data_IF_012981054159
#
_entry.id   IF_012981054159
#
_cell.length_a   1.000
_cell.length_b   1.000
_cell.length_c   1.000
_cell.angle_alpha   90.00
_cell.angle_beta   90.00
_cell.angle_gamma   90.00
#
_symmetry.space_group_name_H-M   'P 1'
#
loop_
_entity.id
_entity.type
_entity.pdbx_description
1 polymer ?
#
# COMPACT_ATOMS: atom_id res chain seq x y z
N UNK A 1 -7.46 58.02 9.25
CA UNK A 1 -6.61 56.98 8.02
C UNK A 1 -7.16 56.03 7.50
N UNK A 2 -7.45 55.89 6.60
CA UNK A 2 -8.27 54.49 6.30
C UNK A 2 -6.89 54.01 5.11
N UNK A 3 -6.72 52.53 6.21
CA UNK A 3 -5.92 51.53 5.41
C UNK A 3 -6.40 51.01 4.76
N UNK A 4 -6.39 51.31 3.32
CA UNK A 4 -6.40 50.08 2.44
C UNK A 4 -6.07 49.15 2.37
N UNK A 5 -6.13 47.56 2.20
CA UNK A 5 -5.98 46.76 2.04
C UNK A 5 -5.58 46.38 0.71
N UNK A 6 -4.68 46.61 -0.01
CA UNK A 6 -4.77 46.26 -1.35
C UNK A 6 -4.67 44.74 -1.48
N UNK A 7 -5.39 43.52 -1.21
CA UNK A 7 -4.71 42.55 -1.77
C UNK A 7 -4.42 42.11 -2.61
N UNK A 8 -2.67 41.96 -2.52
CA UNK A 8 -2.35 41.88 -4.10
C UNK A 8 -2.62 40.56 -4.46
N UNK A 9 -3.66 40.10 -5.41
CA UNK A 9 -4.35 39.19 -6.28
C UNK A 9 -3.27 38.62 -6.34
N UNK A 10 -3.36 37.34 -5.72
CA UNK A 10 -2.78 36.18 -6.35
C UNK A 10 -3.34 35.34 -7.28
N UNK A 11 -2.27 35.26 -8.33
CA UNK A 11 -2.85 34.59 -9.93
C UNK A 11 -3.26 33.21 -9.80
N UNK A 12 -4.64 33.16 -9.63
CA UNK A 12 -5.16 31.85 -9.68
C UNK A 12 -4.38 31.23 -10.40
N UNK A 13 -3.54 29.57 -9.46
CA UNK A 13 -2.98 28.31 -10.05
C UNK A 13 -3.47 27.78 -10.77
N UNK A 14 -3.21 27.19 -12.29
CA UNK A 14 -4.30 26.34 -12.60
C UNK A 14 -3.84 24.90 -12.58
N UNK A 15 -4.65 23.87 -13.04
CA UNK A 15 -4.03 22.37 -13.61
C UNK A 15 -2.98 22.77 -14.36
N UNK A 16 -2.13 21.86 -14.56
CA UNK A 16 -1.20 21.13 -15.57
C UNK A 16 -2.07 21.02 -16.94
N UNK A 17 -2.84 20.56 -16.72
CA UNK A 17 -3.63 19.87 -18.48
C UNK A 17 -2.87 18.55 -18.58
N UNK A 18 -1.75 18.01 -17.35
CA UNK A 18 -1.12 16.75 -17.94
C UNK A 18 -2.25 15.31 -17.39
N UNK A 19 -2.41 15.36 -16.50
CA UNK A 19 -3.04 14.61 -15.65
C UNK A 19 -4.98 15.42 -15.74
N UNK A 20 -5.52 13.41 -15.51
CA UNK A 20 -6.60 13.80 -15.26
C UNK A 20 -7.34 14.73 -13.99
N UNK A 21 -8.28 15.55 -14.24
CA UNK A 21 -8.92 16.45 -13.39
C UNK A 21 -10.12 16.67 -11.95
N UNK A 22 -9.32 15.82 -11.48
CA UNK A 22 -11.09 15.71 -10.53
C UNK A 22 -11.37 17.09 -10.16
N UNK A 23 -13.40 16.83 -10.42
CA UNK A 23 -14.11 18.39 -10.13
C UNK A 23 -14.77 18.03 -9.00
N UNK A 24 -14.88 18.26 -7.73
CA UNK A 24 -16.03 18.25 -7.00
C UNK A 24 -16.86 19.61 -6.59
N UNK A 25 -17.62 19.49 -6.44
CA UNK A 25 -18.85 20.40 -6.20
C UNK A 25 -19.68 20.39 -5.24
N UNK A 26 -19.58 20.87 -3.53
CA UNK A 26 -20.16 20.68 -2.50
C UNK A 26 -21.27 21.17 -2.26
N UNK A 27 -22.32 20.27 -2.22
CA UNK A 27 -23.51 21.43 -2.04
C UNK A 27 -24.24 22.21 -1.32
N UNK A 28 -23.09 22.50 0.15
CA UNK A 28 -22.91 23.75 0.37
C UNK A 28 -22.08 24.95 -0.11
N UNK A 29 -21.36 24.59 -1.12
CA UNK A 29 -20.24 25.49 -1.86
C UNK A 29 -19.50 25.57 -0.84
N UNK A 30 -19.30 25.12 0.34
CA UNK A 30 -18.26 25.32 1.80
C UNK A 30 -16.99 24.16 1.39
N UNK A 31 -15.32 24.79 1.73
CA UNK A 31 -14.38 23.64 2.01
C UNK A 31 -15.04 22.61 3.05
N UNK A 32 -14.78 21.28 2.74
CA UNK A 32 -14.36 20.24 3.48
C UNK A 32 -13.64 20.15 4.36
N UNK A 33 -14.47 20.58 5.66
CA UNK A 33 -13.73 21.02 7.12
C UNK A 33 -13.72 19.79 7.85
N UNK A 34 -14.76 18.81 7.26
CA UNK A 34 -14.71 17.89 8.89
C UNK A 34 -14.70 16.36 8.57
N UNK A 35 -13.53 15.72 9.35
CA UNK A 35 -13.25 14.57 9.38
C UNK A 35 -14.13 13.06 9.15
N UNK A 36 -15.44 13.36 9.82
CA UNK A 36 -15.89 12.64 11.00
C UNK A 36 -17.71 11.88 10.01
N UNK A 37 -17.81 13.46 9.65
CA UNK A 37 -19.19 13.50 8.91
C UNK A 37 -18.56 14.07 7.42
N UNK A 38 -19.95 13.34 6.65
CA UNK A 38 -20.07 13.17 5.23
C UNK A 38 -20.51 14.68 4.66
N UNK A 39 -19.85 15.14 3.80
CA UNK A 39 -20.88 16.14 2.96
C UNK A 39 -21.66 15.77 1.59
N UNK A 40 -22.39 15.83 1.49
CA UNK A 40 -22.92 15.17 0.11
C UNK A 40 -22.43 16.43 -1.39
N UNK A 41 -22.28 16.13 -2.09
CA UNK A 41 -21.94 17.09 -3.75
C UNK A 41 -21.95 16.00 -5.00
N UNK A 42 -21.51 16.34 -6.20
CA UNK A 42 -20.99 16.20 -7.07
C UNK A 42 -19.52 16.17 -7.37
N UNK A 43 -19.62 15.08 -8.90
CA UNK A 43 -18.31 15.19 -8.93
C UNK A 43 -17.93 14.39 -10.58
N UNK A 44 -17.03 15.31 -11.14
CA UNK A 44 -16.78 14.17 -12.37
C UNK A 44 -15.26 14.45 -12.62
N UNK A 45 -14.96 13.49 -13.57
CA UNK A 45 -13.17 13.71 -13.88
C UNK A 45 -12.95 13.94 -15.56
N UNK A 46 -12.26 15.10 -15.76
CA UNK A 46 -12.01 15.18 -17.30
C UNK A 46 -10.48 14.80 -17.43
N UNK A 47 -10.03 15.64 -18.76
CA UNK A 47 -8.56 15.26 -19.26
C UNK A 47 -8.05 14.14 -18.57
N UNK A 48 -8.82 13.05 -19.18
CA UNK A 48 -8.20 11.47 -19.34
C UNK A 48 -8.98 10.61 -20.17
N UNK A 49 -8.40 9.97 -20.84
CA UNK A 49 -8.23 8.99 -22.09
C UNK A 49 -9.58 8.20 -22.20
N UNK A 50 -10.30 7.89 -23.40
CA UNK A 50 -12.15 7.86 -23.73
C UNK A 50 -11.82 6.20 -22.84
N UNK A 51 -13.54 6.57 -22.35
CA UNK A 51 -13.61 5.52 -20.93
C UNK A 51 -13.08 5.35 -19.95
N UNK A 52 -12.32 6.33 -19.18
CA UNK A 52 -12.00 6.48 -18.13
C UNK A 52 -12.15 7.46 -16.93
N UNK A 53 -13.65 8.15 -17.66
CA UNK A 53 -14.33 9.43 -17.18
C UNK A 53 -15.64 9.14 -16.32
N UNK A 54 -15.24 9.90 -15.08
CA UNK A 54 -16.56 9.72 -14.37
C UNK A 54 -17.55 10.78 -14.00
N UNK A 55 -18.12 10.52 -15.00
CA UNK A 55 -19.17 11.45 -15.08
C UNK A 55 -18.93 12.68 -16.21
N UNK A 56 -19.52 14.10 -16.25
CA UNK A 56 -19.04 14.76 -17.64
C UNK A 56 -19.30 16.29 -16.50
N UNK A 57 -19.27 17.49 -16.57
CA UNK A 57 -19.66 18.61 -16.39
C UNK A 57 -21.07 19.01 -16.47
N UNK A 58 -21.58 18.69 -17.52
CA UNK A 58 -23.39 18.72 -17.87
C UNK A 58 -24.15 17.36 -17.02
N UNK A 59 -23.24 16.90 -16.84
CA UNK A 59 -23.91 15.36 -16.13
C UNK A 59 -22.82 14.54 -14.58
N UNK A 60 -22.88 15.60 -13.89
CA UNK A 60 -21.79 14.96 -12.70
C UNK A 60 -22.54 14.14 -12.38
N UNK A 61 -21.41 12.92 -11.63
CA UNK A 61 -22.26 11.44 -10.52
C UNK A 61 -22.22 12.51 -9.04
N UNK A 62 -23.51 11.53 -8.67
CA UNK A 62 -23.61 12.49 -7.10
C UNK A 62 -22.47 11.89 -6.01
N UNK A 63 -22.09 11.92 -4.93
CA UNK A 63 -21.44 11.16 -4.00
C UNK A 63 -21.22 12.68 -2.71
N UNK A 64 -20.68 11.85 -1.62
CA UNK A 64 -20.71 12.14 -0.57
C UNK A 64 -18.78 12.38 -0.23
N UNK A 65 -18.66 13.00 0.22
CA UNK A 65 -16.99 13.69 0.40
C UNK A 65 -16.95 14.07 2.59
N UNK A 66 -15.66 13.71 2.96
CA UNK A 66 -15.11 13.98 4.14
C UNK A 66 -13.76 14.31 4.05
N UNK A 67 -13.27 14.46 4.81
CA UNK A 67 -11.65 14.80 5.78
C UNK A 67 -11.24 12.81 5.60
N UNK A 68 -10.29 12.62 6.10
CA UNK A 68 -9.57 11.48 6.20
C UNK A 68 -7.70 11.44 6.80
N UNK A 69 -7.46 10.81 7.56
CA UNK A 69 -6.17 10.39 8.69
C UNK A 69 -6.09 10.80 9.48
N UNK A 70 -5.09 10.88 10.40
CA UNK A 70 -4.79 11.40 11.55
C UNK A 70 -4.10 12.38 11.55
N UNK A 71 -2.93 12.45 11.49
CA UNK A 71 -1.67 13.32 11.48
C UNK A 71 -1.51 14.09 10.16
N UNK A 72 -1.77 13.40 9.10
CA UNK A 72 -2.14 14.31 7.62
C UNK A 72 -3.20 15.06 7.36
N UNK A 73 -4.19 14.44 8.58
CA UNK A 73 -5.71 15.77 8.32
C UNK A 73 -5.20 16.80 9.56
N UNK A 74 -4.74 16.59 10.42
CA UNK A 74 -4.23 17.60 11.82
C UNK A 74 -3.23 18.39 11.28
N UNK A 75 -2.52 17.96 10.78
CA UNK A 75 -0.67 18.73 10.76
C UNK A 75 -0.23 18.95 9.54
N UNK A 76 -1.42 19.07 8.67
CA UNK A 76 -0.95 20.22 7.04
C UNK A 76 -2.45 20.70 6.68
N UNK A 77 -2.07 21.98 5.64
CA UNK A 77 -2.74 22.26 5.47
C UNK A 77 -3.63 21.94 4.15
N UNK A 78 -2.57 21.29 3.22
CA UNK A 78 -3.27 20.33 2.36
C UNK A 78 -3.98 18.93 2.49
N UNK A 79 -5.48 19.22 2.61
CA UNK A 79 -6.19 18.39 3.62
C UNK A 79 -6.58 16.91 2.65
N UNK A 80 -6.13 16.06 2.77
CA UNK A 80 -6.55 14.03 2.46
C UNK A 80 -8.23 14.23 2.46
N UNK A 81 -8.71 13.17 1.53
CA UNK A 81 -9.87 12.75 1.61
C UNK A 81 -10.86 11.91 1.28
N UNK A 82 -11.96 11.29 1.47
CA UNK A 82 -12.69 10.20 1.35
C UNK A 82 -13.69 10.35 1.00
N UNK A 83 -13.84 9.42 -0.90
CA UNK A 83 -15.00 9.67 -1.23
C UNK A 83 -16.13 8.63 -0.97
N UNK A 84 -17.18 8.68 -1.43
CA UNK A 84 -17.97 7.58 -1.35
C UNK A 84 -18.99 8.04 -2.51
N UNK A 85 -19.15 7.27 -3.58
CA UNK A 85 -20.02 7.13 -5.04
C UNK A 85 -21.42 6.95 -4.29
N UNK A 86 -22.77 7.29 -4.55
CA UNK A 86 -24.29 6.74 -4.76
C UNK A 86 -23.82 5.34 -5.23
N UNK A 87 -23.33 4.93 -6.19
CA UNK A 87 -23.15 4.09 -6.86
C UNK A 87 -21.89 3.23 -7.33
N UNK A 88 -21.52 2.33 -7.43
CA UNK A 88 -20.23 1.45 -7.81
C UNK A 88 -20.25 1.79 -9.32
N UNK A 89 -18.80 2.69 -9.57
CA UNK A 89 -18.21 3.15 -11.10
C UNK A 89 -16.79 2.14 -10.80
N UNK A 90 -16.52 1.99 -12.14
CA UNK A 90 -14.83 2.26 -12.71
C UNK A 90 -14.17 3.68 -12.70
N UNK A 91 -13.10 3.64 -11.99
CA UNK A 91 -12.44 5.07 -12.52
C UNK A 91 -11.61 5.38 -12.38
N UNK A 92 -10.61 5.72 -14.02
CA UNK A 92 -9.53 6.22 -14.67
C UNK A 92 -8.93 4.78 -14.33
N UNK A 93 -9.46 3.80 -14.93
CA UNK A 93 -8.85 2.35 -15.38
C UNK A 93 -8.73 1.43 -14.07
N UNK A 94 -9.03 1.88 -12.84
CA UNK A 94 -9.52 1.46 -11.81
C UNK A 94 -10.70 0.35 -11.42
N UNK A 95 -10.29 -0.94 -10.80
CA UNK A 95 -11.79 -1.47 -10.57
C UNK A 95 -12.87 -0.81 -9.65
N UNK A 96 -14.12 -1.45 -10.16
CA UNK A 96 -15.08 -0.77 -10.01
C UNK A 96 -15.78 -0.63 -8.19
N UNK A 97 -16.20 0.45 -7.72
CA UNK A 97 -16.27 0.76 -5.91
C UNK A 97 -17.17 1.64 -6.37
N UNK A 98 -17.29 1.83 -4.86
CA UNK A 98 -18.16 3.28 -4.34
C UNK A 98 -17.20 3.96 -3.48
N UNK A 99 -15.84 3.57 -2.97
CA UNK A 99 -15.15 3.79 -1.67
C UNK A 99 -13.54 4.53 -2.42
N UNK A 100 -13.26 5.47 -2.83
CA UNK A 100 -12.22 5.87 -2.96
C UNK A 100 -11.58 6.68 -2.03
N UNK A 101 -10.23 7.12 -1.68
CA UNK A 101 -9.44 8.66 -1.20
C UNK A 101 -8.55 9.24 -2.23
N UNK A 102 -8.36 10.37 -1.85
CA UNK A 102 -7.65 11.49 -2.51
C UNK A 102 -6.74 11.78 -1.69
N UNK A 103 -5.53 11.15 -2.04
CA UNK A 103 -4.33 11.11 -0.83
C UNK A 103 -3.57 12.47 -1.11
N UNK A 104 -3.53 13.14 -0.18
CA UNK A 104 -2.95 14.57 -0.27
C UNK A 104 -1.25 14.20 -0.74
N UNK A 105 -0.94 13.65 0.15
CA UNK A 105 0.79 13.14 -0.25
C UNK A 105 1.52 14.80 0.67
N UNK A 106 1.06 15.42 1.44
CA UNK A 106 1.61 16.85 2.10
C UNK A 106 2.54 16.57 2.78
N UNK A 107 3.10 15.44 3.40
CA UNK A 107 4.23 14.86 3.99
C UNK A 107 5.29 14.15 3.22
N UNK A 108 5.23 13.85 2.02
CA UNK A 108 6.25 13.16 1.00
C UNK A 108 7.19 14.43 0.81
N UNK A 109 7.88 14.67 1.19
CA UNK A 109 9.17 15.47 0.44
C UNK A 109 10.04 14.62 -0.60
N UNK A 110 9.62 13.32 -0.87
CA UNK A 110 10.55 12.35 -1.68
C UNK A 110 10.11 12.35 -3.15
N UNK A 111 9.20 13.40 -3.42
CA UNK A 111 9.07 13.63 -4.83
C UNK A 111 7.49 13.01 -5.13
N UNK A 112 6.45 13.05 -4.29
CA UNK A 112 5.84 11.99 -3.77
C UNK A 112 5.77 10.62 -4.24
N UNK A 113 6.51 10.04 -4.00
CA UNK A 113 7.16 8.40 -4.03
C UNK A 113 7.17 7.85 -3.40
N UNK A 114 7.00 8.32 -1.90
CA UNK A 114 6.83 7.26 -0.97
C UNK A 114 5.88 6.02 -1.60
N UNK A 115 4.38 6.25 -1.27
CA UNK A 115 3.01 5.32 -1.49
C UNK A 115 3.38 4.86 -2.94
N UNK A 116 3.81 5.46 -3.79
CA UNK A 116 4.01 4.92 -5.72
C UNK A 116 4.92 3.68 -5.37
N UNK A 117 6.03 3.83 -4.40
CA UNK A 117 7.03 3.20 -4.61
C UNK A 117 6.93 1.78 -3.61
N UNK A 118 5.60 2.05 -2.12
CA UNK A 118 5.25 1.04 -1.54
C UNK A 118 4.83 -0.10 -2.58
N UNK A 119 3.16 0.56 -3.43
CA UNK A 119 2.67 -0.05 -4.16
C UNK A 119 3.46 -0.87 -4.97
N UNK A 120 4.38 0.17 -5.68
CA UNK A 120 5.27 -0.75 -7.05
C UNK A 120 5.54 -1.85 -6.61
N UNK A 121 6.48 -1.83 -5.42
CA UNK A 121 7.31 -3.29 -4.23
C UNK A 121 6.31 -4.11 -4.31
N UNK A 122 5.25 -3.82 -3.75
CA UNK A 122 3.46 -4.87 -3.57
C UNK A 122 3.74 -5.40 -4.83
N UNK A 123 3.09 -5.04 -5.72
CA UNK A 123 3.15 -5.77 -7.23
C UNK A 123 3.60 -6.46 -7.44
N UNK A 124 5.19 -5.97 -7.38
CA UNK A 124 6.29 -6.56 -7.82
C UNK A 124 6.92 -7.83 -7.52
N UNK A 125 6.66 -7.75 -5.89
CA UNK A 125 7.16 -9.02 -5.12
C UNK A 125 5.71 -9.76 -5.40
N UNK A 126 4.43 -9.60 -5.29
CA UNK A 126 3.53 -10.48 -5.97
C UNK A 126 2.79 -10.79 -4.44
N UNK A 127 2.05 -9.53 -3.55
CA UNK A 127 0.82 -9.71 -2.96
C UNK A 127 -0.17 -10.15 -3.67
N UNK A 128 -0.82 -10.69 -2.71
CA UNK A 128 -2.18 -11.20 -3.50
C UNK A 128 -3.72 -9.92 -3.83
N UNK A 129 -3.21 -8.40 -2.97
CA UNK A 129 -3.46 -7.34 -3.32
C UNK A 129 -2.96 -6.34 -3.01
N UNK A 130 -3.37 -5.24 -3.95
CA UNK A 130 -2.08 -4.10 -3.90
C UNK A 130 -3.49 -2.95 -4.50
N UNK A 131 -3.53 -1.78 -3.43
CA UNK A 131 -3.99 -0.84 -3.65
C UNK A 131 -3.73 0.17 -4.97
N UNK A 132 -4.51 -0.08 -5.85
CA UNK A 132 -4.13 1.11 -7.05
C UNK A 132 -4.02 2.15 -6.69
N UNK A 133 -3.59 2.99 -7.67
CA UNK A 133 -3.38 4.42 -7.31
C UNK A 133 -3.57 5.53 -8.97
N UNK A 134 -3.97 6.39 -8.74
CA UNK A 134 -3.84 7.04 -10.04
C UNK A 134 -3.68 8.78 -9.66
N UNK A 135 -2.38 9.29 -10.27
CA UNK A 135 -2.19 10.81 -9.74
C UNK A 135 -3.41 11.63 -10.86
N UNK A 136 -3.77 12.76 -10.14
CA UNK A 136 -4.64 13.38 -10.21
C UNK A 136 -4.51 14.84 -9.85
N UNK A 137 -4.89 15.78 -10.57
CA UNK A 137 -5.35 17.12 -10.18
C UNK A 137 -6.81 17.30 -9.56
N UNK A 138 -6.55 18.25 -8.35
CA UNK A 138 -7.76 18.43 -7.53
C UNK A 138 -8.43 19.88 -7.68
N UNK A 139 -9.74 19.84 -8.05
CA UNK A 139 -10.43 21.19 -7.90
C UNK A 139 -11.66 21.04 -7.03
N UNK A 140 -11.89 21.72 -5.57
CA UNK A 140 -12.73 21.52 -4.79
C UNK A 140 -13.57 23.01 -4.90
N UNK A 141 -15.02 23.08 -5.33
CA UNK A 141 -15.50 24.14 -5.20
C UNK A 141 -15.42 25.55 -6.06
N UNK A 142 -14.62 24.87 -7.50
CA UNK A 142 -13.47 26.19 -8.30
C UNK A 142 -12.31 26.18 -7.62
N UNK A 143 -12.20 25.70 -6.34
CA UNK A 143 -10.73 26.08 -6.09
C UNK A 143 -9.83 24.97 -6.52
N UNK A 144 -8.67 25.19 -7.26
CA UNK A 144 -7.51 24.33 -7.55
C UNK A 144 -6.60 24.07 -6.09
N UNK A 145 -7.09 22.77 -5.53
CA UNK A 145 -6.04 22.45 -4.66
C UNK A 145 -4.36 21.64 -4.42
N UNK A 146 -3.98 21.76 -6.27
CA UNK A 146 -2.96 20.76 -6.67
C UNK A 146 -2.80 19.39 -6.94
N UNK A 147 -1.82 18.87 -7.14
CA UNK A 147 -1.69 16.99 -7.06
C UNK A 147 -1.97 16.62 -6.15
N UNK A 148 -2.74 15.07 -6.56
CA UNK A 148 -3.76 14.39 -5.62
C UNK A 148 -3.59 13.16 -5.91
N UNK A 149 -3.22 11.91 -5.36
CA UNK A 149 -3.55 11.10 -5.59
C UNK A 149 -4.80 10.28 -5.48
N UNK A 150 -5.64 9.63 -6.66
CA UNK A 150 -7.38 9.03 -6.33
C UNK A 150 -6.79 7.42 -5.93
N UNK A 151 -7.11 6.97 -5.17
CA UNK A 151 -6.81 5.93 -4.35
C UNK A 151 -7.58 4.50 -3.99
N UNK A 152 -7.19 3.25 -4.02
CA UNK A 152 -8.64 2.12 -4.03
C UNK A 152 -8.56 2.48 -2.32
N UNK A 153 -9.34 2.16 -1.90
CA UNK A 153 -9.08 2.19 0.19
C UNK A 153 -9.03 0.70 0.48
N UNK A 154 -8.57 0.72 2.03
CA UNK A 154 -8.39 -0.82 1.55
C UNK A 154 -9.92 -1.31 2.72
N UNK A 155 -10.29 -2.43 2.16
CA UNK A 155 -11.38 -2.88 2.40
C UNK A 155 -12.34 -4.50 2.07
N UNK A 156 -13.12 -5.29 2.35
CA UNK A 156 -13.31 -6.49 1.89
C UNK A 156 -14.31 -5.87 0.52
N UNK A 157 -13.74 -6.12 -0.67
CA UNK A 157 -15.16 -6.06 -1.57
C UNK A 157 -14.44 -7.23 -2.95
N UNK A 158 -15.04 -8.00 -3.79
CA UNK A 158 -14.45 -8.34 -5.20
C UNK A 158 -13.68 -8.01 -5.95
N UNK A 159 -13.70 -6.54 -5.88
CA UNK A 159 -12.43 -6.08 -6.66
C UNK A 159 -11.36 -5.73 -5.69
N UNK A 160 -11.15 -6.14 -4.61
CA UNK A 160 -10.21 -5.42 -3.60
C UNK A 160 -9.53 -6.85 -2.69
N UNK A 161 -9.95 -6.94 -1.59
CA UNK A 161 -9.52 -7.86 -0.63
C UNK A 161 -10.97 -8.86 -0.73
N UNK A 162 -11.06 -9.96 -1.82
CA UNK A 162 -11.79 -10.58 -2.67
C UNK A 162 -11.77 -11.88 -1.35
N UNK A 163 -12.15 -11.39 -0.01
CA UNK A 163 -12.95 -12.81 1.07
C UNK A 163 -14.56 -12.60 1.08
N UNK A 164 -15.06 -12.97 1.85
CA UNK A 164 -16.33 -13.51 2.43
C UNK A 164 -16.33 -11.99 3.59
N UNK A 165 -17.55 -11.50 3.75
CA UNK A 165 -17.35 -10.54 4.96
C UNK A 165 -18.23 -10.88 6.20
N UNK A 166 -17.90 -10.46 7.13
CA UNK A 166 -18.36 -11.11 8.55
C UNK A 166 -19.34 -9.75 8.70
N UNK A 167 -20.66 -9.77 8.90
CA UNK A 167 -22.17 -9.13 9.13
C UNK A 167 -21.92 -8.79 9.85
N UNK A 168 -21.88 -7.29 10.55
CA UNK A 168 -21.99 -6.82 11.77
C UNK A 168 -23.11 -7.27 12.66
N UNK A 169 -22.51 -7.33 13.97
CA UNK A 169 -23.45 -7.75 15.11
C UNK A 169 -24.24 -9.00 15.04
N UNK A 170 -23.14 -9.93 13.94
CA UNK A 170 -23.27 -11.49 13.78
C UNK A 170 -23.34 -11.95 15.75
N UNK A 171 -24.50 -12.85 15.66
CA UNK A 171 -24.44 -14.09 17.00
C UNK A 171 -24.31 -15.40 16.58
N UNK A 172 -24.21 -15.55 15.26
CA UNK A 172 -24.45 -17.19 14.92
C UNK A 172 -22.92 -17.88 15.04
N UNK A 173 -22.68 -18.59 16.08
CA UNK A 173 -21.47 -19.30 16.02
C UNK A 173 -20.88 -20.01 14.72
N UNK A 174 -21.92 -20.60 13.83
CA UNK A 174 -20.85 -21.24 12.77
C UNK A 174 -20.62 -20.49 11.49
N UNK A 175 -21.31 -19.04 11.42
CA UNK A 175 -20.69 -18.22 10.76
C UNK A 175 -19.42 -17.52 11.10
N UNK A 176 -19.40 -17.78 12.48
CA UNK A 176 -18.01 -16.49 12.79
C UNK A 176 -16.87 -16.50 12.78
N UNK A 177 -16.70 -17.77 11.75
CA UNK A 177 -14.63 -17.90 11.30
C UNK A 177 -14.11 -16.38 10.50
N UNK A 178 -15.22 -16.34 9.50
CA UNK A 178 -14.82 -15.89 8.28
C UNK A 178 -14.86 -14.54 7.92
N UNK A 179 -14.44 -14.03 6.86
CA UNK A 179 -14.37 -12.38 6.70
C UNK A 179 -13.85 -10.77 7.23
N UNK A 180 -13.10 -11.62 8.18
CA UNK A 180 -12.36 -10.14 9.03
C UNK A 180 -10.99 -9.78 8.62
N UNK A 181 -11.17 -8.24 8.25
CA UNK A 181 -10.24 -7.69 7.94
C UNK A 181 -9.66 -6.71 9.48
N UNK A 182 -8.73 -7.12 9.42
CA UNK A 182 -7.92 -5.94 11.19
C UNK A 182 -6.68 -5.43 10.79
N UNK A 183 -6.22 -4.65 11.68
CA UNK A 183 -5.48 -3.86 11.59
C UNK A 183 -4.30 -3.42 12.74
N UNK A 184 -3.07 -3.65 13.00
CA UNK A 184 -2.33 -3.15 14.37
C UNK A 184 -2.32 -1.96 13.53
N UNK A 185 -3.15 -0.66 14.72
CA UNK A 185 -3.39 0.73 14.59
C UNK A 185 -3.18 1.32 16.16
N UNK A 186 -2.12 2.01 16.72
CA UNK A 186 -1.70 2.25 17.96
C UNK A 186 -2.21 3.60 18.23
N UNK A 187 -3.18 3.82 16.89
CA UNK A 187 -3.38 5.54 16.86
C UNK A 187 -5.11 5.56 16.77
N UNK A 188 -5.63 4.57 16.21
CA UNK A 188 -7.27 4.84 16.15
C UNK A 188 -7.72 4.30 17.25
N UNK A 189 -8.26 4.93 18.59
CA UNK A 189 -8.73 4.02 20.03
C UNK A 189 -10.29 4.34 19.09
N UNK A 190 -10.80 4.76 18.50
CA UNK A 190 -12.69 4.89 18.76
C UNK A 190 -13.00 3.92 18.05
N UNK A 191 -12.41 3.01 16.82
CA UNK A 191 -12.49 2.32 16.15
C UNK A 191 -12.24 0.29 16.46
N UNK A 192 -13.31 0.24 17.91
CA UNK A 192 -13.35 -1.10 18.20
C UNK A 192 -12.34 -2.40 18.59
N UNK A 193 -11.29 -1.25 19.24
CA UNK A 193 -9.97 -2.02 19.15
C UNK A 193 -9.90 -2.65 20.38
N UNK A 194 -9.01 -3.68 19.83
CA UNK A 194 -8.43 -4.86 21.12
C UNK A 194 -7.09 -4.25 21.55
N UNK A 195 -6.60 -4.66 22.68
CA UNK A 195 -5.48 -4.57 23.16
C UNK A 195 -4.94 -5.89 23.69
N UNK A 196 -3.77 -6.38 23.41
CA UNK A 196 -3.61 -7.75 23.51
C UNK A 196 -2.24 -7.14 24.28
N UNK A 197 -1.70 -7.97 25.07
CA UNK A 197 -0.34 -7.48 25.99
C UNK A 197 0.03 -8.66 26.09
N UNK A 198 1.22 -8.57 25.83
CA UNK A 198 2.51 -9.78 25.71
C UNK A 198 3.54 -9.09 25.91
N UNK A 199 4.59 -9.81 26.39
CA UNK A 199 5.92 -9.30 26.84
C UNK A 199 6.25 -7.87 27.57
N UNK A 200 5.11 -7.47 28.34
CA UNK A 200 5.20 -5.78 28.60
C UNK A 200 4.85 -5.09 27.61
N UNK A 201 4.55 -5.26 26.35
CA UNK A 201 3.82 -4.11 25.55
C UNK A 201 2.40 -4.88 25.13
N UNK A 202 1.51 -3.69 25.42
CA UNK A 202 0.13 -3.44 24.73
C UNK A 202 0.54 -3.37 23.22
N UNK A 203 -0.60 -4.49 22.48
CA UNK A 203 -0.54 -4.02 20.95
C UNK A 203 -2.72 -3.89 20.55
N UNK A 204 -2.42 -2.39 19.98
CA UNK A 204 -4.02 -2.72 19.83
C UNK A 204 -3.84 -3.10 18.31
N UNK A 205 -5.04 -3.78 18.48
CA UNK A 205 -5.58 -4.39 17.14
C UNK A 205 -7.16 -3.67 16.56
N UNK A 206 -7.81 -3.28 15.51
CA UNK A 206 -8.86 -2.21 15.25
C UNK A 206 -9.40 -3.32 14.03
N UNK A 207 -10.74 -3.37 14.37
CA UNK A 207 -11.36 -4.20 13.29
C UNK A 207 -11.97 -3.93 12.72
N UNK A 208 -11.88 -3.78 11.48
CA UNK A 208 -12.41 -2.80 10.31
C UNK A 208 -13.85 -3.88 9.34
N UNK A 209 -13.80 -5.03 9.62
CA UNK A 209 -15.21 -5.62 9.11
C UNK A 209 -14.80 -6.98 10.32
N UNK A 210 -16.17 -6.92 10.68
CA UNK A 210 -17.16 -6.26 10.85
C UNK A 210 -17.12 -5.08 11.50
N UNK A 211 -17.94 -3.99 10.90
CA UNK A 211 -17.49 -2.65 11.55
C UNK A 211 -18.57 -2.00 13.07
N UNK A 212 -19.13 -2.97 13.02
CA UNK A 212 -20.13 -3.05 14.77
C UNK A 212 -19.81 -4.50 14.77
N UNK A 213 -19.29 -5.01 16.26
CA UNK A 213 -19.25 -5.75 16.74
C UNK A 213 -20.35 -6.73 17.48
N UNK A 214 -20.91 -7.45 17.80
CA UNK A 214 -21.46 -8.12 18.84
C UNK A 214 -20.37 -8.24 19.92
N UNK A 215 -20.86 -8.92 20.80
CA UNK A 215 -20.03 -9.67 22.42
C UNK A 215 -19.34 -11.18 21.64
N UNK A 216 -20.03 -11.36 21.30
CA UNK A 216 -19.56 -13.00 20.32
C UNK A 216 -18.33 -13.05 19.48
N UNK A 217 -19.08 -11.63 18.57
CA UNK A 217 -17.52 -11.69 17.81
C UNK A 217 -17.06 -10.58 18.06
N UNK A 218 -16.66 -10.30 19.32
CA UNK A 218 -15.59 -9.55 20.04
C UNK A 218 -14.78 -10.77 20.68
N UNK A 219 -15.11 -11.99 21.54
CA UNK A 219 -14.92 -12.67 22.24
C UNK A 219 -14.18 -13.85 20.78
N UNK A 220 -14.81 -13.47 20.12
CA UNK A 220 -14.22 -14.84 18.40
C UNK A 220 -12.90 -14.29 18.38
N UNK A 221 -12.86 -12.56 18.34
CA UNK A 221 -11.06 -12.13 17.20
C UNK A 221 -10.38 -11.83 18.16
N UNK A 222 -10.85 -11.72 19.61
CA UNK A 222 -9.72 -11.58 20.98
C UNK A 222 -9.04 -13.10 21.02
N UNK A 223 -9.71 -14.29 21.30
CA UNK A 223 -9.30 -15.45 21.10
C UNK A 223 -7.97 -15.56 19.73
N UNK A 224 -8.80 -15.39 18.67
CA UNK A 224 -7.95 -15.44 17.53
C UNK A 224 -6.77 -14.70 17.72
N UNK A 225 -6.44 -13.16 18.19
CA UNK A 225 -5.07 -13.12 18.40
C UNK A 225 -4.60 -13.14 19.17
N UNK A 226 -5.06 -14.14 20.76
CA UNK A 226 -4.10 -14.63 21.90
C UNK A 226 -3.74 -15.84 20.92
N UNK A 227 -4.74 -16.75 19.97
CA UNK A 227 -3.81 -17.79 19.62
C UNK A 227 -3.03 -17.58 18.56
N UNK A 228 -2.65 -16.49 17.81
CA UNK A 228 -1.69 -16.11 17.13
C UNK A 228 -0.37 -15.72 17.74
N UNK A 229 -0.88 -14.47 18.90
CA UNK A 229 0.17 -14.46 19.89
C UNK A 229 0.89 -15.60 20.39
N UNK A 230 0.75 -16.05 20.92
CA UNK A 230 0.76 -17.59 21.54
C UNK A 230 1.78 -18.55 20.52
N UNK A 231 1.00 -18.66 19.46
CA UNK A 231 2.08 -19.31 18.60
C UNK A 231 3.28 -18.88 17.92
N UNK A 232 3.13 -17.28 17.97
CA UNK A 232 4.51 -16.87 17.18
C UNK A 232 5.62 -16.70 18.81
N UNK A 233 4.66 -17.32 19.96
CA UNK A 233 6.00 -16.83 21.06
C UNK A 233 6.20 -18.35 21.60
N UNK A 234 5.28 -19.67 20.90
CA UNK A 234 5.54 -21.11 21.18
C UNK A 234 7.38 -20.85 20.90
N UNK A 235 8.20 -21.26 21.41
CA UNK A 235 9.84 -21.21 21.00
C UNK A 235 9.94 -22.73 20.42
N UNK A 236 8.84 -23.54 19.95
CA UNK A 236 9.28 -25.13 19.43
C UNK A 236 8.70 -25.80 18.39
N UNK A 237 7.62 -24.60 18.03
CA UNK A 237 6.65 -25.40 17.08
C UNK A 237 6.44 -24.65 15.83
N UNK A 238 6.04 -25.17 14.77
CA UNK A 238 5.58 -24.79 13.28
C UNK A 238 4.09 -24.02 13.18
N UNK A 239 3.31 -24.31 14.39
CA UNK A 239 2.19 -24.08 14.80
C UNK A 239 1.32 -22.71 13.97
N UNK A 240 2.26 -21.85 14.34
CA UNK A 240 2.39 -20.35 13.82
C UNK A 240 1.71 -20.67 12.02
N UNK A 241 2.60 -21.54 11.69
CA UNK A 241 2.75 -21.63 9.85
C UNK A 241 0.97 -22.77 9.42
N UNK A 242 0.13 -22.70 10.47
CA UNK A 242 -1.03 -23.25 10.05
C UNK A 242 -2.16 -22.17 11.01
N UNK A 243 -1.96 -21.18 11.18
CA UNK A 243 -2.48 -20.11 11.41
C UNK A 243 -2.51 -19.47 10.15
N UNK A 244 -0.97 -19.15 9.65
CA UNK A 244 -0.68 -18.10 8.70
C UNK A 244 -0.31 -18.46 7.16
N UNK A 245 -0.81 -17.69 6.43
CA UNK A 245 -0.12 -17.37 5.15
C UNK A 245 1.22 -17.08 5.05
N UNK A 246 2.67 -18.21 4.96
CA UNK A 246 4.04 -17.88 5.25
C UNK A 246 4.42 -16.86 4.08
N UNK A 247 3.62 -17.09 2.65
CA UNK A 247 4.22 -16.53 1.57
C UNK A 247 3.84 -15.06 1.48
N UNK A 248 2.35 -14.37 1.73
CA UNK A 248 1.97 -13.30 2.31
C UNK A 248 2.35 -12.74 3.53
N UNK A 249 2.77 -13.24 4.60
CA UNK A 249 3.41 -12.74 5.44
C UNK A 249 4.94 -12.16 5.03
N UNK A 250 5.99 -12.91 4.82
CA UNK A 250 6.84 -12.86 3.43
C UNK A 250 7.28 -12.21 2.42
N UNK A 251 6.10 -11.73 2.13
CA UNK A 251 6.05 -10.57 0.77
C UNK A 251 5.85 -9.22 1.27
N UNK A 252 4.97 -9.48 2.48
CA UNK A 252 4.04 -8.16 3.09
C UNK A 252 5.78 -7.47 4.24
N UNK A 253 6.38 -8.48 4.39
CA UNK A 253 7.56 -8.18 5.49
C UNK A 253 8.80 -7.16 4.34
N UNK A 254 8.75 -8.07 3.42
CA UNK A 254 10.10 -7.27 2.71
C UNK A 254 9.84 -6.39 1.54
N UNK A 255 8.61 -5.97 1.11
CA UNK A 255 8.06 -5.01 0.86
C UNK A 255 8.43 -3.50 1.78
N UNK A 256 8.02 -4.04 2.97
CA UNK A 256 8.28 -2.98 4.18
C UNK A 256 9.75 -2.53 4.74
N UNK A 257 10.73 -4.42 4.73
CA UNK A 257 12.21 -3.83 4.58
C UNK A 257 12.91 -3.14 3.59
N UNK A 258 12.47 -3.28 2.17
CA UNK A 258 12.93 -2.47 1.18
C UNK A 258 12.52 -1.00 0.94
N UNK A 259 11.49 -1.08 1.59
CA UNK A 259 11.35 0.52 2.20
C UNK A 259 11.24 1.47 2.91
N UNK A 260 12.01 0.58 3.78
CA UNK A 260 12.64 0.76 5.36
C UNK A 260 11.21 2.01 5.91
N UNK A 261 10.36 1.34 5.84
CA UNK A 261 8.96 1.76 7.00
C UNK A 261 9.07 1.21 8.02
N UNK A 262 9.74 2.10 8.93
CA UNK A 262 10.09 2.07 10.21
C UNK A 262 8.56 2.10 11.12
N UNK A 263 7.22 1.94 10.44
CA UNK A 263 6.10 2.14 11.84
C UNK A 263 5.06 1.10 10.77
N UNK A 264 5.62 -0.17 10.72
CA UNK A 264 4.38 -1.01 9.30
C UNK A 264 3.98 -1.97 10.26
N UNK A 265 4.75 -2.60 11.27
CA UNK A 265 3.60 -3.47 12.52
C UNK A 265 3.13 -2.36 13.39
N UNK A 266 3.43 -1.35 13.62
CA UNK A 266 3.08 -0.22 14.73
C UNK A 266 1.77 0.40 14.44
N UNK A 267 1.65 0.68 13.16
CA UNK A 267 0.18 1.70 13.00
C UNK A 267 -0.17 0.92 11.08
N UNK A 268 -1.29 1.01 10.42
CA UNK A 268 -1.59 0.65 9.08
C UNK A 268 -1.16 -0.59 8.82
N UNK A 269 -0.65 -2.32 10.06
CA UNK A 269 -0.70 -2.75 9.72
C UNK A 269 -1.78 -3.97 9.44
N UNK A 270 -2.13 -3.84 7.86
CA UNK A 270 -3.08 -5.11 7.77
C UNK A 270 -3.20 -6.44 7.81
N UNK A 271 -4.05 -7.06 7.79
CA UNK A 271 -4.39 -8.74 8.12
C UNK A 271 -5.58 -9.02 7.55
N UNK A 272 -5.80 -10.43 7.43
CA UNK A 272 -7.27 -10.79 7.23
C UNK A 272 -7.49 -11.90 6.85
N UNK A 273 -9.06 -12.56 7.19
CA UNK A 273 -8.54 -14.07 6.87
C UNK A 273 -10.13 -14.21 6.04
N UNK A 274 -10.72 -15.53 5.60
CA UNK A 274 -11.59 -15.74 4.84
C UNK A 274 -12.21 -16.75 5.86
N UNK A 275 -13.02 -17.14 5.73
CA UNK A 275 -14.43 -18.17 6.08
C UNK A 275 -13.95 -19.41 6.06
N UNK A 276 -14.18 -20.30 6.89
CA UNK A 276 -13.21 -21.67 6.85
C UNK A 276 -12.60 -21.63 8.30
N UNK A 277 -12.92 -23.33 8.60
CA UNK A 277 -12.20 -23.66 10.25
C UNK A 277 -10.93 -23.23 10.24
N UNK A 278 -10.33 -23.81 8.85
CA UNK A 278 -8.91 -24.36 8.98
C UNK A 278 -8.29 -22.44 7.82
N UNK A 279 -9.16 -21.79 7.96
CA UNK A 279 -8.87 -20.60 7.22
C UNK A 279 -7.65 -19.65 7.88
N UNK A 280 -5.97 -19.29 7.10
CA UNK A 280 -5.68 -18.75 7.36
C UNK A 280 -5.32 -17.15 7.63
N UNK A 281 -4.95 -16.74 8.28
CA UNK A 281 -4.86 -15.06 7.94
C UNK A 281 -3.87 -14.57 7.20
N UNK A 282 -3.86 -14.08 6.27
CA UNK A 282 -3.05 -12.94 5.31
C UNK A 282 -2.36 -12.03 5.65
N UNK A 283 -1.20 -11.70 5.82
CA UNK A 283 -0.71 -10.26 5.90
C UNK A 283 -1.05 -9.21 4.53
N UNK A 284 -1.56 -8.34 4.57
CA UNK A 284 -1.36 -7.13 3.94
C UNK A 284 -3.06 -6.89 3.64
N UNK A 285 -3.31 -5.56 2.76
CA UNK A 285 -2.80 -5.50 1.53
C UNK A 285 -1.54 -4.28 2.56
N UNK A 286 -0.89 -3.70 1.87
CA UNK A 286 0.39 -2.82 2.07
C UNK A 286 -0.36 -1.11 2.36
N UNK A 287 0.12 -0.56 3.54
CA UNK A 287 -0.51 0.80 3.37
C UNK A 287 0.19 1.88 3.90
N UNK A 288 0.03 2.83 3.62
CA UNK A 288 0.63 4.21 4.06
C UNK A 288 2.46 4.11 4.77
N UNK A 289 3.18 4.75 3.58
CA UNK A 289 4.54 4.48 3.47
C UNK A 289 5.03 6.01 3.79
N UNK A 290 4.21 7.11 5.00
CA UNK A 290 4.59 8.27 5.36
C UNK A 290 6.21 8.37 5.88
N UNK A 291 6.22 7.93 6.81
CA UNK A 291 7.28 7.11 7.67
C UNK A 291 8.17 6.43 7.00
N UNK A 292 8.67 6.36 5.79
CA UNK A 292 9.88 5.64 4.32
C UNK A 292 10.53 6.56 4.52
N UNK A 293 12.28 5.70 4.42
CA UNK A 293 12.79 6.54 4.69
C UNK A 293 13.50 7.75 5.93
N UNK A 294 12.61 7.74 7.28
CA UNK A 294 12.84 8.31 7.70
C UNK A 294 13.74 8.71 8.49
N UNK A 295 14.42 7.10 8.98
CA UNK A 295 15.56 7.54 9.40
C UNK A 295 16.36 6.36 8.69
N UNK A 296 17.38 6.24 8.16
CA UNK A 296 18.39 5.37 7.59
C UNK A 296 18.91 4.75 8.57
N UNK A 297 19.06 3.10 8.84
CA UNK A 297 19.50 2.33 9.47
C UNK A 297 19.84 1.34 8.66
N UNK A 298 21.35 0.64 9.11
CA UNK A 298 21.71 -0.25 8.67
C UNK A 298 21.30 -1.68 9.80
N UNK A 299 20.08 -1.31 10.03
CA UNK A 299 19.37 -1.89 10.91
C UNK A 299 17.82 -3.08 10.18
N UNK A 300 17.50 -4.10 10.75
CA UNK A 300 16.16 -4.58 10.28
C UNK A 300 14.67 -3.77 10.85
N UNK A 301 13.94 -3.67 10.49
CA UNK A 301 12.69 -2.73 10.61
C UNK A 301 12.21 -2.93 11.86
N UNK A 302 12.23 -4.15 12.65
CA UNK A 302 11.82 -4.22 13.42
C UNK A 302 12.57 -4.54 15.03
N UNK A 303 14.12 -3.48 14.36
CA UNK A 303 15.38 -3.17 15.47
C UNK A 303 15.13 -1.92 15.62
N UNK A 304 14.17 -1.00 14.69
CA UNK A 304 14.57 0.20 14.51
C UNK A 304 13.76 0.94 15.92
N UNK A 305 14.54 1.84 16.86
CA UNK A 305 13.95 2.43 17.79
C UNK A 305 13.29 3.27 17.91
N UNK A 306 12.50 3.87 16.83
CA UNK A 306 11.68 4.62 16.91
C UNK A 306 10.18 3.94 16.92
N UNK A 307 9.74 3.35 17.11
CA UNK A 307 8.31 2.36 17.28
C UNK A 307 8.75 0.72 17.21
N UNK A 308 8.04 0.49 18.42
CA UNK A 308 7.86 -0.83 18.76
C UNK A 308 6.94 -2.16 17.76
N UNK A 309 7.78 -2.89 16.95
CA UNK A 309 7.05 -3.53 15.89
C UNK A 309 6.78 -4.83 16.25
N UNK A 310 6.42 -4.73 17.42
CA UNK A 310 5.26 -6.18 17.96
C UNK A 310 5.81 -7.94 17.36
N UNK A 311 4.84 -8.37 16.41
CA UNK A 311 5.17 -9.77 16.65
C UNK A 311 6.71 -10.26 15.32
N UNK A 312 6.79 -9.17 14.70
CA UNK A 312 7.54 -9.20 13.34
C UNK A 312 8.81 -9.89 13.84
N UNK A 313 9.56 -9.41 15.00
CA UNK A 313 11.46 -9.34 15.60
C UNK A 313 10.72 -10.89 15.91
N UNK A 314 10.10 -11.20 16.38
CA UNK A 314 9.78 -12.77 16.68
C UNK A 314 9.75 -13.80 15.60
N UNK A 315 8.95 -13.37 15.18
CA UNK A 315 8.56 -14.10 13.25
C UNK A 315 9.46 -14.28 12.07
N UNK A 316 10.33 -12.95 12.54
CA UNK A 316 11.74 -13.08 11.55
C UNK A 316 12.50 -14.08 12.04
N UNK A 317 12.56 -14.61 13.49
CA UNK A 317 13.81 -15.18 13.71
C UNK A 317 13.49 -17.11 13.49
N UNK A 318 12.46 -17.16 12.91
CA UNK A 318 11.75 -18.68 12.65
C UNK A 318 12.95 -19.12 11.32
N UNK A 319 13.02 -20.27 11.40
CA UNK A 319 14.20 -20.97 9.66
C UNK A 319 13.18 -20.90 8.69
N UNK A 320 11.77 -21.54 8.87
CA UNK A 320 11.37 -21.07 7.56
C UNK A 320 10.81 -19.66 6.56
N UNK A 321 10.70 -18.70 7.70
CA UNK A 321 10.35 -17.77 7.78
C UNK A 321 11.77 -17.23 6.57
N UNK A 322 12.81 -17.31 7.38
CA UNK A 322 14.29 -16.83 6.81
C UNK A 322 14.53 -17.59 5.31
N UNK A 323 13.97 -18.46 5.06
CA UNK A 323 14.49 -19.62 3.79
C UNK A 323 13.62 -18.97 2.78
N UNK A 324 12.25 -18.66 3.30
CA UNK A 324 11.26 -18.01 2.38
C UNK A 324 11.76 -16.43 1.66
N UNK A 325 11.75 -15.94 2.91
CA UNK A 325 12.42 -14.67 2.41
C UNK A 325 13.58 -14.65 1.70
N UNK A 326 14.75 -15.16 1.61
CA UNK A 326 15.56 -15.41 0.93
C UNK A 326 15.08 -15.65 -0.33
N UNK A 327 14.31 -16.79 -0.78
CA UNK A 327 14.13 -17.12 -1.97
C UNK A 327 13.22 -15.83 -2.88
N UNK A 328 12.48 -14.89 -2.07
CA UNK A 328 11.40 -13.88 -2.53
C UNK A 328 12.21 -12.73 -2.56
N UNK A 329 13.26 -12.71 -1.96
CA UNK A 329 14.35 -11.74 -2.14
C UNK A 329 15.19 -11.55 -3.25
N UNK A 330 15.50 -12.91 -3.50
CA UNK A 330 16.54 -12.93 -5.04
C UNK A 330 15.57 -13.24 -6.33
N UNK A 331 14.32 -13.12 -5.93
CA UNK A 331 13.41 -13.52 -7.35
C UNK A 331 13.42 -11.51 -7.40
N UNK A 332 12.99 -11.25 -6.34
CA UNK A 332 13.01 -9.52 -6.45
C UNK A 332 14.17 -9.02 -7.27
N UNK A 333 15.23 -9.29 -6.64
CA UNK A 333 16.71 -8.78 -7.21
C UNK A 333 16.76 -9.35 -8.74
N UNK A 334 16.96 -10.38 -9.04
CA UNK A 334 17.18 -10.74 -10.38
C UNK A 334 16.32 -10.34 -11.13
N UNK A 335 14.40 -10.61 -10.96
CA UNK A 335 13.68 -10.11 -11.90
C UNK A 335 12.66 -8.51 -11.84
N UNK A 336 12.85 -8.13 -10.83
CA UNK A 336 11.38 -6.96 -10.51
C UNK A 336 12.89 -5.70 -10.32
N UNK A 337 13.61 -5.38 -9.61
CA UNK A 337 14.01 -4.58 -9.17
C UNK A 337 14.60 -3.53 -10.52
N UNK A 338 15.27 -3.84 -11.65
CA UNK A 338 15.63 -3.09 -12.75
C UNK A 338 14.28 -2.06 -13.31
N UNK A 339 12.85 -3.40 -13.27
CA UNK A 339 11.66 -2.70 -13.62
C UNK A 339 11.15 -1.67 -12.92
N UNK A 340 11.42 -1.84 -11.30
CA UNK A 340 10.79 -0.98 -10.82
C UNK A 340 11.68 0.23 -10.79
N UNK A 341 12.89 0.60 -11.22
CA UNK A 341 12.98 1.44 -11.39
C UNK A 341 13.21 2.53 -12.46
N UNK A 342 12.37 1.50 -13.38
CA UNK A 342 12.13 1.83 -14.60
C UNK A 342 10.19 2.54 -14.76
N UNK A 343 9.82 1.83 -13.65
CA UNK A 343 8.33 2.24 -13.52
C UNK A 343 8.51 3.80 -12.40
N UNK A 344 9.50 3.70 -11.35
CA UNK A 344 9.45 4.79 -10.61
C UNK A 344 9.52 5.84 -11.16
N UNK A 345 10.68 5.49 -12.45
CA UNK A 345 10.72 7.10 -13.00
C UNK A 345 9.79 7.46 -14.30
N UNK A 346 9.07 6.41 -14.79
CA UNK A 346 8.14 6.86 -15.86
C UNK A 346 7.04 7.41 -14.43
N UNK A 347 6.55 7.17 -13.61
CA UNK A 347 6.05 7.60 -12.54
C UNK A 347 6.59 9.74 -12.51
N UNK A 348 7.60 9.56 -11.86
CA UNK A 348 7.80 10.82 -12.02
C UNK A 348 8.04 11.72 -13.09
N UNK A 349 8.59 11.09 -14.04
CA UNK A 349 8.28 12.18 -15.86
C UNK A 349 6.65 12.28 -16.14
N UNK A 350 5.75 11.40 -15.51
CA UNK A 350 4.23 11.84 -15.28
C UNK A 350 3.61 13.18 -14.54
N UNK A 351 4.77 12.96 -13.36
CA UNK A 351 3.91 14.08 -12.49
C UNK A 351 4.52 15.24 -12.14
N UNK A 352 5.84 15.46 -13.16
CA UNK A 352 6.87 16.53 -13.16
C UNK A 352 6.38 17.53 -13.09
N UNK A 353 4.97 17.95 -13.92
CA UNK A 353 4.48 19.37 -14.51
C UNK A 353 3.52 19.34 -13.27
N UNK A 354 2.44 18.67 -13.07
CA UNK A 354 1.47 18.85 -11.75
C UNK A 354 2.27 19.05 -10.70
N UNK A 355 3.38 18.39 -10.21
CA UNK A 355 4.40 18.46 -8.94
C UNK A 355 4.89 20.40 -8.94
N UNK A 356 5.22 20.69 -10.14
CA UNK A 356 5.60 22.28 -9.98
C UNK A 356 4.28 22.92 -9.78
N UNK A 357 2.99 22.89 -10.50
CA UNK A 357 1.88 23.53 -9.89
C UNK A 357 1.34 23.29 -8.74
N UNK A 358 1.30 22.19 -8.15
CA UNK A 358 1.31 21.83 -6.56
C UNK A 358 2.43 22.57 -5.95
N UNK A 359 3.20 22.93 -5.72
CA UNK A 359 4.42 23.77 -5.77
C UNK A 359 3.86 25.09 -5.58
N UNK A 360 3.63 25.74 -7.09
CA UNK A 360 2.78 27.36 -7.16
C UNK A 360 2.03 27.26 -6.22
N UNK A 361 0.89 26.38 -5.82
CA UNK A 361 -0.03 26.26 -4.64
C UNK A 361 0.11 26.55 -3.50
N UNK A 362 1.10 26.00 -3.37
CA UNK A 362 1.13 25.47 -1.97
C UNK A 362 2.78 26.08 -1.11
N UNK A 363 3.73 26.61 -1.94
CA UNK A 363 4.62 27.05 -1.36
C UNK A 363 4.50 28.53 -1.01
N UNK A 364 4.88 28.53 0.60
CA UNK A 364 4.51 29.62 1.24
C UNK A 364 3.12 29.31 2.24
N UNK A 365 2.55 28.14 2.09
CA UNK A 365 0.90 27.68 2.81
C UNK A 365 1.34 26.88 3.73
N UNK A 366 1.46 27.29 4.73
CA UNK A 366 1.95 26.61 6.05
C UNK A 366 2.96 25.56 6.17
N UNK A 367 2.35 24.28 6.42
CA UNK A 367 2.88 22.47 6.48
C UNK A 367 2.94 21.64 5.51
N UNK A 368 3.46 21.85 4.45
CA UNK A 368 3.21 21.32 3.43
C UNK A 368 4.47 20.85 2.47
N UNK A 369 5.13 19.98 2.38
CA UNK A 369 6.08 19.47 1.78
C UNK A 369 5.72 19.70 0.20
N UNK A 370 6.81 20.50 -0.39
CA UNK A 370 6.79 20.90 -1.83
C UNK A 370 7.42 20.02 -2.50
N UNK A 371 7.56 19.73 -4.10
CA UNK A 371 8.36 18.92 -4.83
C UNK A 371 8.68 19.41 -5.87
N UNK A 372 9.31 20.78 -6.29
CA UNK A 372 9.30 21.19 -7.69
C UNK A 372 10.64 20.74 -8.23
N UNK A 373 11.85 20.98 -7.22
CA UNK A 373 12.45 19.89 -8.36
C UNK A 373 12.36 18.25 -8.65
N UNK A 374 11.45 17.65 -9.01
CA UNK A 374 11.55 16.67 -9.31
C UNK A 374 12.65 15.93 -9.50
N UNK A 375 13.70 16.18 -10.39
CA UNK A 375 14.37 15.69 -10.86
C UNK A 375 15.76 15.24 -9.37
N UNK A 376 15.98 16.07 -8.73
CA UNK A 376 16.79 15.87 -7.55
C UNK A 376 15.55 15.17 -6.17
N UNK A 377 14.71 15.29 -6.09
CA UNK A 377 13.88 14.66 -5.47
C UNK A 377 13.57 12.94 -5.85
N UNK A 378 13.64 12.38 -7.29
CA UNK A 378 14.16 11.00 -7.69
C UNK A 378 15.49 10.98 -7.76
N UNK A 379 16.57 11.24 -7.43
CA UNK A 379 17.74 11.27 -7.39
C UNK A 379 17.84 10.90 -5.90
N UNK A 380 16.87 11.61 -4.94
CA UNK A 380 16.88 11.40 -3.65
C UNK A 380 16.27 10.14 -3.24
N UNK A 381 15.25 9.56 -3.74
CA UNK A 381 14.76 8.73 -3.17
C UNK A 381 14.89 7.32 -3.95
N UNK A 382 16.03 7.71 -4.94
CA UNK A 382 16.56 6.38 -5.93
C UNK A 382 18.01 5.93 -4.73
N UNK A 383 18.33 7.37 -4.30
CA UNK A 383 19.97 6.74 -3.55
C UNK A 383 19.04 6.53 -2.08
N UNK A 384 18.37 6.42 -1.63
CA UNK A 384 17.71 5.87 -0.07
C UNK A 384 17.32 4.33 -0.69
N UNK A 385 16.62 4.23 -1.82
CA UNK A 385 16.39 2.49 -2.23
C UNK A 385 17.65 2.02 -2.36
N UNK A 386 18.75 2.64 -3.54
CA UNK A 386 20.10 2.09 -3.21
C UNK A 386 20.85 1.78 -2.27
N UNK A 387 20.70 2.38 -1.24
CA UNK A 387 21.05 2.63 0.01
C UNK A 387 20.36 1.21 1.15
N UNK A 388 19.80 1.09 0.52
CA UNK A 388 18.81 0.38 1.39
C UNK A 388 18.65 -1.09 1.01
N UNK A 389 18.67 -1.06 -0.37
CA UNK A 389 19.08 -2.42 -0.73
C UNK A 389 20.32 -2.94 -0.32
N UNK A 390 21.54 -2.01 -0.80
CA UNK A 390 23.01 -2.60 -0.18
C UNK A 390 23.04 -2.83 0.60
N UNK A 391 22.29 -2.75 1.99
CA UNK A 391 22.02 -3.14 3.34
C UNK A 391 21.57 -4.38 3.08
N UNK A 392 20.49 -4.72 2.67
CA UNK A 392 19.83 -5.79 2.31
C UNK A 392 20.56 -6.80 1.87
N UNK A 393 21.47 -6.40 0.71
CA UNK A 393 22.10 -7.30 0.42
C UNK A 393 23.53 -7.84 1.44
N UNK A 394 24.06 -6.88 1.76
CA UNK A 394 24.75 -7.47 2.84
C UNK A 394 24.35 -8.53 3.92
N UNK A 395 22.97 -8.11 4.47
CA UNK A 395 22.47 -8.68 5.52
C UNK A 395 21.87 -10.46 4.75
N UNK A 396 21.52 -10.41 3.25
CA UNK A 396 20.19 -11.43 2.86
C UNK A 396 20.97 -12.23 1.91
N UNK A 397 22.26 -11.77 1.39
CA UNK A 397 23.01 -12.24 -0.03
C UNK A 397 22.83 -11.26 -1.33
N UNK A 398 23.33 -11.37 -2.26
CA UNK A 398 23.45 -10.71 -3.37
C UNK A 398 22.52 -11.13 -4.78
N UNK A 399 21.47 -11.98 -4.19
CA UNK A 399 20.71 -12.22 -5.22
C UNK A 399 20.70 -13.38 -6.32
N UNK A 400 22.37 -13.74 -6.33
CA UNK A 400 22.99 -14.65 -7.30
C UNK A 400 22.83 -15.86 -6.38
N UNK A 401 22.00 -16.46 -6.17
CA UNK A 401 21.90 -18.11 -6.10
C UNK A 401 22.89 -18.68 -7.20
N UNK A 402 23.94 -18.83 -6.85
CA UNK A 402 25.42 -19.35 -7.76
C UNK A 402 24.36 -20.42 -7.94
N UNK A 403 24.19 -21.67 -8.79
CA UNK A 403 23.20 -23.00 -9.02
C UNK A 403 24.30 -23.68 -8.55
N UNK A 404 24.87 -23.49 -7.20
CA UNK A 404 26.32 -24.19 -6.74
C UNK A 404 24.98 -25.13 -5.82
N UNK A 405 24.54 -25.57 -5.66
CA UNK A 405 23.62 -26.55 -4.87
C UNK A 405 22.58 -27.64 -5.66
N UNK A 406 22.87 -27.52 -7.08
CA UNK A 406 22.28 -28.80 -8.04
C UNK A 406 23.54 -29.78 -7.69
N UNK A 407 23.26 -31.11 -7.02
CA UNK A 407 24.42 -32.17 -7.42
C UNK A 407 24.70 -32.09 -8.64
N UNK A 408 26.44 -32.37 -8.70
CA UNK A 408 26.99 -32.15 -9.93
C UNK A 408 26.88 -33.16 -10.67
N UNK A 409 25.87 -33.44 -10.61
CA UNK A 409 25.33 -34.82 -11.78
C UNK A 409 24.28 -34.13 -12.76
N UNK A 410 23.73 -33.08 -13.14
CA UNK A 410 23.04 -32.77 -13.75
C UNK A 410 22.98 -31.16 -14.96
N UNK A 411 23.95 -31.22 -15.61
CA UNK A 411 24.13 -29.98 -16.56
C UNK A 411 22.72 -30.38 -17.55
N UNK A 412 21.78 -29.40 -17.28
CA UNK A 412 21.21 -28.67 -18.40
C UNK A 412 21.96 -27.56 -19.44
N UNK A 413 22.00 -27.70 -20.75
CA UNK A 413 22.92 -27.10 -21.83
C UNK A 413 21.82 -26.13 -22.62
N UNK A 414 21.25 -24.83 -22.43
CA UNK A 414 20.61 -24.65 -23.25
C UNK A 414 21.35 -24.22 -24.74
N UNK A 415 20.69 -25.11 -25.92
CA UNK A 415 21.45 -24.77 -26.91
C UNK A 415 20.30 -24.41 -28.19
N UNK A 416 21.45 -24.12 -29.26
CA UNK A 416 20.38 -23.60 -30.90
C UNK A 416 20.81 -24.28 -31.16
N UNK A 417 19.61 -25.69 -31.90
CA UNK A 417 19.87 -26.69 -32.90
C UNK A 417 18.56 -26.50 -33.99
N UNK A 418 19.13 -26.85 -35.35
CA UNK A 418 18.32 -26.80 -36.24
C UNK A 418 16.77 -25.70 -35.95
N UNK A 419 17.60 -24.25 -36.26
CA UNK A 419 16.64 -23.36 -35.43
C UNK A 419 15.31 -23.14 -34.31
N UNK A 420 15.95 -23.88 -33.26
CA UNK A 420 15.29 -23.70 -31.86
C UNK A 420 16.06 -23.98 -30.92
N UNK A 421 15.57 -23.29 -29.33
CA UNK A 421 16.51 -23.31 -28.74
C UNK A 421 16.05 -24.78 -28.31
N UNK A 422 16.84 -25.61 -27.73
CA UNK A 422 17.06 -26.91 -26.71
C UNK A 422 17.47 -26.99 -25.57
N UNK A 423 17.16 -27.48 -24.89
CA UNK A 423 17.67 -27.81 -23.21
C UNK A 423 18.45 -29.26 -23.48
N UNK A 424 19.32 -29.72 -23.08
CA UNK A 424 20.51 -30.73 -23.39
C UNK A 424 20.10 -31.52 -21.61
N UNK A 425 19.89 -32.31 -21.12
CA UNK A 425 20.34 -32.63 -20.42
C UNK A 425 20.40 -34.37 -20.27
N UNK A 426 21.74 -34.70 -19.50
CA UNK A 426 22.01 -36.07 -19.92
C UNK A 426 22.01 -36.66 -20.72
N UNK A 427 22.23 -36.44 -21.77
CA UNK A 427 22.78 -36.55 -23.73
C UNK A 427 20.97 -36.82 -24.26
N UNK A 428 19.90 -36.67 -23.59
CA UNK A 428 18.86 -36.00 -23.66
C UNK A 428 18.27 -34.52 -24.26
N UNK A 429 17.65 -34.55 -25.56
CA UNK A 429 17.04 -33.11 -25.90
C UNK A 429 15.69 -32.80 -25.57
N UNK A 430 15.43 -31.95 -25.01
CA UNK A 430 13.95 -31.66 -24.56
C UNK A 430 13.83 -29.98 -25.24
N UNK A 431 12.26 -29.66 -25.70
CA UNK A 431 12.14 -28.49 -25.56
C UNK A 431 12.17 -27.39 -25.06
N UNK A 432 12.01 -26.38 -24.77
CA UNK A 432 11.90 -25.22 -23.47
C UNK A 432 10.08 -25.48 -23.11
N UNK A 433 9.68 -25.94 -23.26
CA UNK A 433 8.22 -26.73 -22.85
C UNK A 433 8.85 -27.96 -21.98
N UNK A 434 10.07 -28.25 -21.81
CA UNK A 434 10.27 -29.92 -21.35
C UNK A 434 9.45 -31.41 -21.82
N UNK A 435 9.17 -31.18 -22.98
CA UNK A 435 9.10 -32.23 -24.19
C UNK A 435 9.97 -33.14 -24.38
N UNK A 436 10.88 -34.24 -24.49
CA UNK A 436 11.60 -34.70 -24.65
C UNK A 436 11.19 -34.57 -26.10
N UNK A 437 12.45 -34.11 -27.18
CA UNK A 437 12.85 -34.45 -28.66
C UNK A 437 13.82 -36.04 -28.97
N UNK A 438 13.18 -36.88 -29.69
CA UNK A 438 13.52 -37.74 -29.78
C UNK A 438 14.25 -37.59 -31.08
N UNK A 439 15.43 -38.03 -31.04
CA UNK A 439 16.79 -37.49 -32.26
C UNK A 439 16.27 -37.59 -33.79
#
# INVERSE_FOLDING_TARGET
>A
MVFTVVSAGLSAVNPSGTLPIVHITTNTGQPVTDRDNYVTGTIYIDNCAAGQTLGTAASPKTMSIRGRGNYTWTGFEKKPYKIKLDTSNTVLGMLSSRHWALMAAADDNLGFMRNTLGFLLSKYIGLRWTPSQVPVELIINNEYLGLYFLTETVRIQKNRINIASQPDQNQDPSTMSGGWLVEIDNYDADNQAYLLEKNNHSMRVTVHTPEIMSSQQQDYISAQMNLLNDAFYESTSDHWEQLVDLDELVKFYLVQEIIENCESYHGSCYFYRDEGADAKWFWGPVWDFGNSYWRHQELPIYENPTFYQYWIGQIASFPSFQSRLQEFWYDFLNLHYQPLLEDLKAFKDQIKTAAKRDADRWDNHGRVCTNRDMEGKYSQMTGNLTWRINYLRSAWGNGVQAIHNMPEEQTAVKMFRNGQVVIVRDGTTYSVTGMRLDN
#
